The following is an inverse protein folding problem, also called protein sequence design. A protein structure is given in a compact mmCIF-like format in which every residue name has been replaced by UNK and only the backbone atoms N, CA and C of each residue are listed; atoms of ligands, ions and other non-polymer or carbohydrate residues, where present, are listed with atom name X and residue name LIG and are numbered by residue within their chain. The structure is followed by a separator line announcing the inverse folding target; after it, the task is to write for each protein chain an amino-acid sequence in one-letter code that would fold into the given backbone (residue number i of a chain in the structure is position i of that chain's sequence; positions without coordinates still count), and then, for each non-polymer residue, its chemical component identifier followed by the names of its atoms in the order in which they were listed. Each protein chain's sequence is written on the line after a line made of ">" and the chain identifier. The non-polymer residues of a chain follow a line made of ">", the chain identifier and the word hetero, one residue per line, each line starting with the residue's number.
data_IF_501786965374
#
_entry.id   IF_501786965374
#
_cell.length_a   1.000
_cell.length_b   1.000
_cell.length_c   1.000
_cell.angle_alpha   90.00
_cell.angle_beta   90.00
_cell.angle_gamma   90.00
#
_symmetry.space_group_name_H-M   'P 1'
#
loop_
_entity.id
_entity.type
_entity.pdbx_description
1 polymer ?
#
# COMPACT_ATOMS: atom_id res chain seq x y z
N UNK A 1 -17.01 1.06 14.48
CA UNK A 1 -16.59 1.93 13.79
C UNK A 1 -17.84 1.80 12.34
N UNK A 2 -18.77 2.58 12.49
CA UNK A 2 -20.18 2.92 11.66
C UNK A 2 -19.60 3.76 10.32
N UNK A 3 -20.36 3.40 9.51
CA UNK A 3 -20.44 3.82 8.01
C UNK A 3 -20.19 5.63 7.84
N UNK A 4 -21.15 6.04 8.88
CA UNK A 4 -21.03 7.71 9.11
C UNK A 4 -19.65 8.24 9.95
N UNK A 5 -19.29 7.58 10.67
CA UNK A 5 -18.19 7.60 11.50
C UNK A 5 -16.77 7.91 10.47
N UNK A 6 -16.89 6.96 9.40
CA UNK A 6 -15.81 6.54 8.09
C UNK A 6 -15.79 7.65 7.35
N UNK A 7 -17.66 7.70 7.17
CA UNK A 7 -17.57 9.31 5.78
C UNK A 7 -17.49 10.63 6.47
N UNK A 8 -17.29 10.65 8.01
CA UNK A 8 -17.10 11.90 8.68
C UNK A 8 -15.42 12.17 8.87
N UNK A 9 -15.12 11.01 8.96
CA UNK A 9 -13.27 11.19 8.92
C UNK A 9 -13.01 11.13 7.71
N UNK A 10 -12.84 11.06 6.76
CA UNK A 10 -12.97 11.03 5.48
C UNK A 10 -13.24 12.18 4.58
N UNK A 11 -14.61 13.19 5.34
CA UNK A 11 -14.84 14.21 5.11
C UNK A 11 -15.60 13.88 3.47
N UNK A 12 -16.45 12.36 3.46
CA UNK A 12 -17.15 12.33 2.10
C UNK A 12 -18.52 12.46 2.94
N UNK A 13 -19.73 12.55 1.84
CA UNK A 13 -20.74 11.44 1.79
C UNK A 13 -20.80 10.14 2.54
N UNK A 14 -21.70 9.48 3.35
CA UNK A 14 -22.21 8.50 4.21
C UNK A 14 -22.88 7.86 2.63
N UNK A 15 -23.32 8.53 1.92
CA UNK A 15 -23.83 8.07 0.55
C UNK A 15 -22.74 7.64 -0.16
N UNK A 16 -21.75 7.59 -1.00
CA UNK A 16 -20.45 8.02 -1.83
C UNK A 16 -19.86 6.64 -0.89
N UNK A 17 -19.51 6.74 0.41
CA UNK A 17 -19.10 5.06 0.87
C UNK A 17 -19.86 4.04 0.68
N UNK A 18 -21.24 4.31 1.23
CA UNK A 18 -22.23 3.14 0.80
C UNK A 18 -22.22 2.83 -1.18
N UNK A 19 -22.00 3.60 -1.93
CA UNK A 19 -22.15 3.76 -3.52
C UNK A 19 -20.76 2.67 -3.31
N UNK A 20 -20.00 2.90 -2.81
CA UNK A 20 -18.35 2.37 -2.75
C UNK A 20 -18.51 0.93 -2.54
N UNK A 21 -19.09 0.85 -1.42
CA UNK A 21 -19.03 -0.60 -0.75
C UNK A 21 -20.33 -1.39 -1.74
N UNK A 22 -21.00 -0.97 -2.26
CA UNK A 22 -22.23 -1.53 -3.22
C UNK A 22 -21.70 -2.02 -4.79
N UNK A 23 -19.80 -1.47 -5.06
CA UNK A 23 -19.53 -1.43 -6.37
C UNK A 23 -20.77 -0.63 -6.89
N UNK A 24 -21.01 0.10 -6.66
CA UNK A 24 -22.44 0.92 -7.32
C UNK A 24 -21.51 2.66 -7.69
N UNK A 25 -20.34 2.58 -7.35
CA UNK A 25 -19.34 4.01 -7.97
C UNK A 25 -18.05 3.29 -7.69
N UNK A 26 -17.22 4.03 -8.48
CA UNK A 26 -15.48 4.18 -7.74
C UNK A 26 -15.23 5.39 -6.76
N UNK A 27 -14.40 5.50 -5.64
CA UNK A 27 -13.75 6.54 -5.19
C UNK A 27 -12.38 6.96 -5.94
N UNK A 28 -12.61 8.50 -6.06
CA UNK A 28 -11.69 9.59 -6.53
C UNK A 28 -10.41 9.10 -5.83
N UNK A 29 -9.19 9.45 -7.13
CA UNK A 29 -7.81 9.22 -6.26
C UNK A 29 -7.64 9.85 -4.85
N UNK A 30 -8.01 10.61 -4.49
CA UNK A 30 -8.16 11.55 -2.62
C UNK A 30 -8.41 10.41 -2.00
N UNK A 31 -9.97 10.38 -2.66
CA UNK A 31 -10.73 9.09 -1.40
C UNK A 31 -10.02 7.72 -1.11
N UNK A 32 -8.88 7.75 -2.24
CA UNK A 32 -8.64 6.37 -2.36
C UNK A 32 -6.93 6.23 -1.27
N UNK A 33 -6.58 7.07 -1.78
CA UNK A 33 -5.37 8.10 -0.70
C UNK A 33 -6.24 7.97 1.02
N UNK A 34 -6.86 8.70 0.60
CA UNK A 34 -7.58 8.63 2.62
C UNK A 34 -7.78 7.47 2.90
N UNK A 35 -8.67 6.67 2.45
CA UNK A 35 -9.33 5.26 2.77
C UNK A 35 -7.50 4.50 2.98
N UNK A 36 -6.69 4.62 2.13
CA UNK A 36 -5.48 3.77 2.71
C UNK A 36 -4.57 4.46 3.77
N UNK A 37 -4.76 5.66 3.73
CA UNK A 37 -4.61 5.98 5.26
C UNK A 37 -4.96 5.82 6.71
N UNK A 38 -6.25 5.79 6.37
CA UNK A 38 -7.34 5.42 7.21
C UNK A 38 -7.26 4.12 7.68
N UNK A 39 -7.64 2.81 6.93
CA UNK A 39 -6.99 1.74 7.24
C UNK A 39 -5.99 1.33 7.51
N UNK A 40 -4.64 1.69 6.74
CA UNK A 40 -3.03 1.67 7.01
C UNK A 40 -3.10 0.45 6.42
N UNK A 41 -3.39 0.34 4.97
CA UNK A 41 -3.40 -0.65 3.75
C UNK A 41 -3.33 0.07 2.59
N UNK A 42 -2.16 -0.41 1.52
CA UNK A 42 -1.59 0.32 0.19
C UNK A 42 -2.90 0.35 -0.29
N UNK A 43 -3.15 1.48 -1.14
CA UNK A 43 -4.39 1.65 -2.07
C UNK A 43 -4.48 0.51 -3.09
N UNK A 44 -3.53 -0.53 -3.49
CA UNK A 44 -3.57 -1.74 -4.50
C UNK A 44 -4.67 -2.89 -3.86
N UNK A 45 -4.68 -2.69 -2.70
CA UNK A 45 -5.51 -3.61 -1.94
C UNK A 45 -7.01 -2.94 -1.75
N UNK A 46 -7.30 -1.66 -2.02
CA UNK A 46 -8.27 -1.35 -1.97
C UNK A 46 -8.63 -1.33 -3.83
N UNK A 47 -8.37 -1.72 -4.51
CA UNK A 47 -8.55 -1.59 -5.31
C UNK A 47 -8.49 -2.91 -6.64
N UNK A 48 -7.91 -4.01 -5.96
CA UNK A 48 -7.72 -5.72 -6.76
C UNK A 48 -8.40 -6.25 -5.92
N UNK A 49 -9.56 -7.04 -6.01
CA UNK A 49 -10.36 -8.09 -5.67
C UNK A 49 -9.88 -9.44 -6.00
N UNK A 50 -8.36 -9.61 -6.01
CA UNK A 50 -7.79 -11.04 -7.14
C UNK A 50 -6.30 -11.48 -7.01
N UNK A 51 -5.91 -9.94 -5.87
CA UNK A 51 -4.36 -10.15 -5.54
C UNK A 51 -4.31 -10.84 -4.18
N UNK A 52 -4.19 -11.81 -3.29
CA UNK A 52 -3.21 -12.31 -2.41
C UNK A 52 -2.41 -11.08 -1.69
N UNK A 53 -2.30 -10.54 -1.22
CA UNK A 53 -1.44 -9.55 -0.76
C UNK A 53 -0.60 -10.10 -0.08
N UNK A 54 0.91 -10.40 -0.55
CA UNK A 54 1.35 -11.26 0.82
C UNK A 54 2.33 -10.16 1.76
N UNK A 55 1.86 -10.47 2.81
CA UNK A 55 2.30 -9.47 3.85
C UNK A 55 3.46 -9.02 3.70
N UNK A 56 3.64 -8.22 3.36
CA UNK A 56 4.99 -7.57 3.99
C UNK A 56 4.75 -6.77 4.95
N UNK A 57 4.68 -7.05 6.48
CA UNK A 57 4.28 -5.98 7.51
C UNK A 57 5.57 -5.50 7.40
N UNK A 58 5.67 -4.02 7.84
CA UNK A 58 6.48 -3.23 8.18
C UNK A 58 7.70 -2.83 9.03
N UNK A 59 8.06 -3.86 9.66
CA UNK A 59 9.13 -3.98 10.09
C UNK A 59 10.15 -4.71 9.95
N UNK A 60 10.77 -4.68 8.99
CA UNK A 60 11.92 -4.80 8.33
C UNK A 60 12.58 -3.84 7.09
N UNK A 61 12.83 -2.63 7.49
CA UNK A 61 13.47 -1.59 6.54
C UNK A 61 14.73 -1.84 6.98
N UNK A 62 15.49 -2.33 6.35
CA UNK A 62 17.33 -2.63 6.87
C UNK A 62 17.30 -1.31 6.38
N UNK A 63 17.18 -0.29 7.10
CA UNK A 63 18.31 1.31 6.73
C UNK A 63 20.35 0.63 6.71
N UNK A 64 20.62 0.16 5.62
CA UNK A 64 21.73 0.06 5.86
C UNK A 64 22.17 0.76 3.73
N UNK A 65 22.47 1.70 3.92
CA UNK A 65 23.06 2.60 3.43
C UNK A 65 24.28 1.89 2.76
N UNK A 66 24.85 0.89 1.89
CA UNK A 66 25.70 0.54 0.95
C UNK A 66 25.53 0.89 -0.08
N UNK A 67 26.16 1.69 -0.68
CA UNK A 67 27.20 1.62 -1.86
C UNK A 67 28.00 0.56 -2.50
N UNK A 68 26.78 -0.41 -3.37
CA UNK A 68 27.93 -0.88 -3.90
C UNK A 68 28.65 -0.46 -5.17
N UNK A 69 29.86 -0.48 -4.63
CA UNK A 69 30.74 -0.21 -5.51
C UNK A 69 30.73 -1.66 -6.74
N UNK A 70 30.68 -2.06 -7.85
CA UNK A 70 31.15 -2.39 -8.48
C UNK A 70 32.23 -2.57 -8.88
N UNK A 71 33.37 -2.67 -8.06
CA UNK A 71 34.55 -2.94 -8.41
C UNK A 71 34.54 -4.23 -8.23
N UNK A 72 35.03 -4.40 -9.97
CA UNK A 72 36.24 -5.83 -10.58
C UNK A 72 37.36 -5.71 -10.06
N UNK A 73 37.65 -7.28 -9.42
CA UNK A 73 38.76 -6.94 -8.51
C UNK A 73 39.20 -8.38 -9.61
N UNK A 74 40.22 -8.44 -10.37
CA UNK A 74 40.83 -9.37 -11.20
C UNK A 74 41.16 -10.52 -10.79
N UNK A 75 41.96 -10.44 -9.37
CA UNK A 75 42.56 -11.61 -8.56
C UNK A 75 42.05 -12.42 -7.40
N UNK A 76 40.32 -12.21 -7.87
CA UNK A 76 40.03 -13.95 -7.54
C UNK A 76 40.03 -14.84 -8.16
N UNK A 77 41.26 -15.29 -8.43
CA UNK A 77 41.25 -16.43 -9.62
C UNK A 77 41.44 -17.52 -8.12
N UNK A 78 40.03 -18.44 -8.85
CA UNK A 78 40.16 -20.30 -8.43
C UNK A 78 41.44 -20.44 -7.46
N UNK A 79 40.83 -21.25 -6.44
CA UNK A 79 41.50 -22.31 -6.22
C UNK A 79 40.55 -23.81 -5.66
N UNK A 80 40.97 -24.51 -6.46
CA UNK A 80 40.26 -26.51 -6.55
C UNK A 80 38.97 -26.46 -6.27
#
# INVERSE_FOLDING_TARGET
>A
MSQEEVAQALHISRQSLSKWENQRGNPDLENLVALSKFYGVPINALIDETIPTECTAPDDVPDQNNTDKTSYDPNLMIQI
#
